data_IF_388646836449
#
_entry.id   IF_388646836449
#
_cell.length_a   1.000
_cell.length_b   1.000
_cell.length_c   1.000
_cell.angle_alpha   90.00
_cell.angle_beta   90.00
_cell.angle_gamma   90.00
#
_symmetry.space_group_name_H-M   'P 1'
#
loop_
_entity.id
_entity.type
_entity.pdbx_description
1 polymer ?
#
# COMPACT_ATOMS: atom_id res chain seq x y z
N UNK A 1 26.07 4.81 27.00
CA UNK A 1 27.63 5.09 27.08
C UNK A 1 28.66 4.59 26.53
N UNK A 2 29.25 5.25 25.54
CA UNK A 2 30.33 5.05 24.63
C UNK A 2 31.47 5.95 24.37
N UNK A 3 33.13 5.07 24.92
CA UNK A 3 33.92 6.10 24.87
C UNK A 3 34.87 6.21 24.01
N UNK A 4 35.39 7.02 23.85
CA UNK A 4 36.54 7.83 22.76
C UNK A 4 37.87 6.88 22.66
N UNK A 5 38.01 6.88 21.76
CA UNK A 5 39.45 6.31 21.63
C UNK A 5 40.82 7.73 21.05
N UNK A 6 41.60 7.84 22.30
CA UNK A 6 42.75 8.77 22.03
C UNK A 6 42.94 8.79 20.45
N UNK A 7 44.17 9.88 20.18
CA UNK A 7 44.87 10.35 19.38
C UNK A 7 45.92 9.93 19.63
N UNK A 8 47.08 9.75 18.64
CA UNK A 8 48.40 9.21 18.61
C UNK A 8 49.52 9.95 17.65
N UNK A 9 49.82 11.15 17.84
CA UNK A 9 50.70 11.93 17.62
C UNK A 9 52.17 11.03 16.98
N UNK A 10 53.00 10.72 16.24
CA UNK A 10 54.15 10.26 16.33
C UNK A 10 54.94 11.26 14.83
N UNK A 11 55.99 12.35 15.77
CA UNK A 11 56.92 12.92 14.76
C UNK A 11 57.43 12.37 14.11
N UNK A 12 57.91 13.59 13.11
CA UNK A 12 59.19 13.19 11.94
C UNK A 12 60.20 14.64 12.22
N UNK A 13 61.61 14.46 12.51
CA UNK A 13 62.19 15.18 12.82
C UNK A 13 62.47 15.86 11.53
N UNK A 14 62.91 17.37 11.41
CA UNK A 14 63.80 17.56 9.84
C UNK A 14 65.12 18.01 10.01
N UNK A 15 65.92 17.58 9.28
CA UNK A 15 66.98 17.96 8.99
C UNK A 15 67.35 18.96 8.46
N UNK A 16 68.49 20.10 8.19
CA UNK A 16 68.27 20.62 7.16
C UNK A 16 69.87 20.71 6.39
N UNK A 17 68.96 21.20 4.79
CA UNK A 17 70.01 20.71 3.67
C UNK A 17 69.26 21.55 2.34
N UNK A 18 69.73 22.33 1.90
CA UNK A 18 70.01 22.75 0.68
C UNK A 18 69.56 22.28 -0.78
N UNK A 19 69.21 23.54 -1.79
CA UNK A 19 68.89 23.72 -3.12
C UNK A 19 68.57 22.65 -3.85
N UNK A 20 67.11 23.30 -4.40
CA UNK A 20 66.89 23.59 -5.52
C UNK A 20 66.63 22.29 -6.38
N UNK A 21 65.55 21.49 -6.94
CA UNK A 21 64.92 20.73 -7.91
C UNK A 21 63.49 20.99 -8.00
N UNK A 22 62.73 21.46 -8.98
CA UNK A 22 61.57 21.24 -9.69
C UNK A 22 61.18 19.63 -9.52
N UNK A 23 59.67 19.51 -8.92
CA UNK A 23 58.70 18.53 -8.89
C UNK A 23 57.44 18.74 -8.65
N UNK A 24 56.65 18.71 -9.87
CA UNK A 24 55.47 18.83 -9.81
C UNK A 24 54.73 18.13 -8.82
N UNK A 25 53.76 18.89 -7.99
CA UNK A 25 53.19 18.31 -7.10
C UNK A 25 51.39 18.08 -7.60
N UNK A 26 51.38 16.73 -8.29
CA UNK A 26 49.23 16.39 -8.34
C UNK A 26 49.01 16.61 -7.17
N UNK A 27 47.97 17.89 -6.89
CA UNK A 27 47.25 17.51 -6.13
C UNK A 27 46.27 16.58 -5.96
N UNK A 28 46.20 15.12 -5.42
CA UNK A 28 44.96 14.48 -5.63
C UNK A 28 44.60 14.51 -3.84
N UNK A 29 43.29 15.54 -4.60
CA UNK A 29 42.37 15.79 -3.47
C UNK A 29 41.47 14.36 -3.10
N UNK A 30 42.09 13.72 -2.15
CA UNK A 30 41.30 12.85 -1.59
C UNK A 30 39.95 13.46 -1.15
N UNK A 31 38.80 13.50 -1.43
CA UNK A 31 37.44 13.61 -0.63
C UNK A 31 37.40 12.61 0.12
N UNK A 32 37.60 12.27 1.54
CA UNK A 32 37.16 11.01 2.46
C UNK A 32 35.37 11.28 2.13
N UNK A 33 35.18 9.72 1.35
CA UNK A 33 33.76 9.89 1.08
C UNK A 33 33.21 9.50 2.52
N UNK A 34 32.62 10.49 2.82
CA UNK A 34 32.24 9.91 4.34
C UNK A 34 30.54 9.27 4.21
N UNK A 35 31.14 8.04 4.21
CA UNK A 35 30.04 7.10 4.54
C UNK A 35 29.65 7.15 5.84
N UNK A 36 28.55 8.33 5.89
CA UNK A 36 27.40 7.93 7.12
C UNK A 36 26.73 6.77 6.99
N UNK A 37 26.95 5.65 7.42
CA UNK A 37 26.05 4.60 7.08
C UNK A 37 25.24 5.09 8.46
N UNK A 38 24.01 5.67 8.13
CA UNK A 38 22.87 6.05 8.84
C UNK A 38 22.48 4.23 9.18
N UNK A 39 22.30 3.95 9.97
CA UNK A 39 21.11 2.65 10.20
C UNK A 39 20.20 3.31 9.77
N UNK A 40 19.85 3.69 8.47
CA UNK A 40 18.29 3.79 8.37
C UNK A 40 18.10 2.88 7.30
N UNK A 41 16.59 2.89 7.54
CA UNK A 41 15.54 1.86 7.18
C UNK A 41 15.71 1.36 5.46
N UNK A 42 16.58 0.38 5.20
CA UNK A 42 16.87 0.01 4.03
C UNK A 42 15.40 0.03 3.23
N UNK A 43 14.96 0.77 2.28
CA UNK A 43 13.68 0.95 1.64
C UNK A 43 14.03 1.35 -0.10
N UNK A 44 13.41 0.83 -0.94
CA UNK A 44 13.17 1.18 -2.47
C UNK A 44 12.15 2.51 -2.37
N UNK A 45 12.37 3.27 -3.14
CA UNK A 45 11.44 4.18 -3.17
C UNK A 45 11.54 4.38 -4.97
N UNK A 46 9.89 3.99 -5.15
CA UNK A 46 9.23 3.60 -6.56
C UNK A 46 8.66 4.45 -7.12
N UNK A 47 8.77 5.65 -8.39
CA UNK A 47 8.01 6.62 -8.89
C UNK A 47 6.69 6.12 -9.86
N UNK A 48 5.45 6.15 -9.21
CA UNK A 48 4.71 5.07 -10.38
C UNK A 48 3.94 6.02 -11.10
N UNK A 49 4.32 6.76 -12.22
CA UNK A 49 3.76 7.50 -13.66
C UNK A 49 2.28 6.80 -13.23
N UNK A 50 1.32 7.56 -12.81
CA UNK A 50 -0.40 7.06 -13.45
C UNK A 50 -0.97 7.88 -14.38
N UNK A 51 -0.52 8.59 -15.45
CA UNK A 51 -1.01 9.48 -16.77
C UNK A 51 -1.34 8.36 -17.33
N UNK A 52 -3.31 8.44 -17.53
CA UNK A 52 -3.29 7.71 -18.54
C UNK A 52 -2.39 7.37 -20.08
N UNK A 53 -1.90 8.30 -20.71
CA UNK A 53 -1.05 8.84 -21.71
C UNK A 53 -0.12 7.72 -21.59
N UNK A 54 0.78 7.54 -20.79
CA UNK A 54 2.17 7.41 -20.03
C UNK A 54 2.08 5.85 -19.87
N UNK A 55 0.78 5.30 -19.28
CA UNK A 55 0.94 4.19 -18.86
C UNK A 55 0.73 2.89 -20.08
N UNK A 56 1.81 1.92 -20.06
CA UNK A 56 1.37 0.95 -20.71
C UNK A 56 0.87 -0.57 -20.61
N UNK A 57 0.08 -1.06 -20.95
CA UNK A 57 -0.92 -2.07 -20.67
C UNK A 57 0.14 -3.19 -20.75
N UNK A 58 0.06 -3.95 -19.61
CA UNK A 58 0.82 -4.78 -19.35
C UNK A 58 0.72 -6.38 -20.47
N UNK A 59 1.72 -7.25 -20.56
CA UNK A 59 0.92 -8.46 -21.56
C UNK A 59 0.39 -9.90 -20.81
N UNK A 60 0.98 -9.33 -19.57
CA UNK A 60 0.01 -10.61 -18.29
C UNK A 60 1.42 -10.34 -17.19
N UNK A 61 1.25 -10.94 -16.36
CA UNK A 61 1.63 -11.45 -14.91
C UNK A 61 2.60 -11.37 -15.00
N UNK A 62 3.47 -12.59 -16.10
CA UNK A 62 4.70 -12.92 -16.32
C UNK A 62 5.62 -12.08 -17.04
N UNK A 63 5.16 -10.68 -17.26
CA UNK A 63 6.16 -9.57 -17.83
C UNK A 63 6.68 -8.43 -16.29
N UNK A 64 5.96 -8.79 -15.28
CA UNK A 64 5.76 -7.96 -14.33
C UNK A 64 6.97 -8.15 -13.24
N UNK A 65 8.42 -8.53 -13.55
CA UNK A 65 9.33 -9.01 -13.36
C UNK A 65 10.23 -8.13 -12.69
N UNK A 66 9.83 -6.38 -11.69
CA UNK A 66 10.61 -5.55 -11.27
C UNK A 66 9.66 -4.79 -10.61
N UNK A 67 10.25 -4.36 -9.51
CA UNK A 67 8.78 -3.40 -8.55
C UNK A 67 8.30 -2.39 -9.62
N UNK A 68 9.03 -1.47 -10.46
CA UNK A 68 8.98 -0.34 -11.14
C UNK A 68 8.06 -1.09 -11.99
N UNK A 69 7.86 -2.27 -13.09
CA UNK A 69 7.01 -2.80 -14.10
C UNK A 69 5.98 -3.47 -13.39
N UNK A 70 6.19 -3.92 -12.08
CA UNK A 70 4.71 -4.44 -11.22
C UNK A 70 4.04 -3.13 -11.09
N UNK A 71 4.05 -2.42 -10.73
CA UNK A 71 3.83 -0.99 -10.27
C UNK A 71 2.62 -0.24 -11.00
N UNK A 72 3.53 -0.16 -12.07
CA UNK A 72 3.10 0.65 -13.41
C UNK A 72 2.03 -0.50 -14.39
N UNK A 73 2.18 -1.48 -14.79
CA UNK A 73 1.43 -2.63 -14.92
C UNK A 73 0.14 -2.95 -14.46
N UNK A 74 -0.03 -2.87 -12.82
CA UNK A 74 -0.78 -2.64 -12.19
C UNK A 74 -1.52 -1.06 -12.09
N UNK A 75 -1.21 -0.35 -12.08
CA UNK A 75 -1.56 1.08 -12.26
C UNK A 75 -2.39 1.38 -13.82
N UNK A 76 -1.51 1.07 -14.91
CA UNK A 76 -2.20 0.63 -16.08
C UNK A 76 -3.70 0.03 -16.05
N UNK A 77 -3.82 -1.37 -15.44
CA UNK A 77 -5.31 -2.09 -15.54
C UNK A 77 -6.13 -0.78 -14.75
N UNK A 78 -5.72 -0.87 -13.69
CA UNK A 78 -6.33 0.19 -12.50
C UNK A 78 -7.10 1.63 -13.59
N UNK A 79 -6.34 2.17 -13.94
CA UNK A 79 -6.45 3.46 -14.48
C UNK A 79 -7.05 3.09 -15.98
N UNK A 80 -7.12 2.02 -16.70
CA UNK A 80 -7.27 2.09 -18.06
C UNK A 80 -8.65 1.22 -18.28
N UNK A 81 -8.59 0.04 -17.67
CA UNK A 81 -9.73 -0.86 -17.65
C UNK A 81 -10.54 -0.66 -16.35
N UNK A 82 -10.28 -0.39 -15.50
CA UNK A 82 -11.23 -0.14 -14.36
C UNK A 82 -11.73 1.00 -14.13
N UNK A 83 -10.98 2.32 -14.59
CA UNK A 83 -11.07 3.90 -14.95
C UNK A 83 -11.38 4.52 -13.59
N UNK A 84 -10.42 3.69 -12.70
CA UNK A 84 -10.35 4.32 -11.43
C UNK A 84 -9.50 5.27 -11.61
N UNK A 85 -9.15 6.90 -11.04
CA UNK A 85 -8.56 8.17 -11.19
C UNK A 85 -6.87 7.50 -10.00
N UNK A 86 -5.90 7.58 -10.24
CA UNK A 86 -5.04 7.80 -9.39
C UNK A 86 -4.47 9.60 -9.44
N UNK A 87 -4.05 10.15 -8.33
CA UNK A 87 -3.01 11.27 -8.69
C UNK A 87 -1.93 10.75 -9.74
N UNK A 88 -1.26 12.35 -10.37
CA UNK A 88 -0.67 12.15 -11.91
C UNK A 88 0.81 11.53 -11.36
N UNK A 89 1.09 11.44 -10.03
CA UNK A 89 2.28 10.56 -9.57
C UNK A 89 1.76 10.00 -8.11
N UNK A 90 2.17 8.41 -7.70
CA UNK A 90 2.04 8.10 -6.82
C UNK A 90 3.54 7.06 -6.42
N UNK A 91 3.87 7.95 -5.29
CA UNK A 91 5.15 6.90 -4.80
C UNK A 91 4.94 6.03 -3.47
N UNK A 92 5.98 4.77 -4.19
CA UNK A 92 5.90 3.39 -3.78
C UNK A 92 7.21 3.78 -2.54
N UNK A 93 6.96 3.07 -1.30
CA UNK A 93 8.26 2.43 -0.76
C UNK A 93 8.01 1.08 -0.60
N UNK A 94 9.04 0.39 -0.59
CA UNK A 94 9.29 -0.75 -0.67
C UNK A 94 10.36 -1.00 0.61
N UNK A 95 9.47 -1.74 1.29
CA UNK A 95 10.35 -2.31 2.62
C UNK A 95 10.56 -3.82 2.58
N UNK A 96 12.30 -4.15 3.29
CA UNK A 96 12.61 -5.28 3.19
C UNK A 96 12.49 -6.32 4.18
N UNK A 97 11.61 -5.26 5.66
CA UNK A 97 11.82 -5.87 6.58
C UNK A 97 10.37 -5.59 7.35
N UNK A 98 9.75 -6.00 8.60
CA UNK A 98 8.72 -5.78 9.50
C UNK A 98 9.48 -4.23 10.04
N UNK A 99 10.36 -4.36 10.65
CA UNK A 99 10.90 -3.27 11.26
C UNK A 99 10.98 -1.89 10.89
N UNK A 100 11.70 -2.42 9.36
CA UNK A 100 12.14 -1.32 8.37
C UNK A 100 10.26 -0.44 7.74
N UNK A 101 9.79 -1.61 7.91
CA UNK A 101 8.17 -0.80 7.61
C UNK A 101 7.84 -0.47 8.71
N UNK A 102 7.85 -0.37 9.86
CA UNK A 102 7.58 0.28 11.14
C UNK A 102 8.03 1.74 11.14
N UNK A 103 9.32 1.78 10.52
CA UNK A 103 10.15 3.24 10.76
C UNK A 103 9.19 3.88 9.40
N UNK A 104 8.90 3.36 8.87
CA UNK A 104 8.09 3.74 7.50
C UNK A 104 7.06 4.18 7.76
N UNK A 105 5.92 3.52 8.53
CA UNK A 105 4.77 4.05 8.80
C UNK A 105 5.21 5.52 9.89
N UNK A 106 6.05 5.57 10.27
CA UNK A 106 6.23 6.85 11.17
C UNK A 106 6.45 7.82 10.63
N UNK A 107 8.23 7.51 9.42
CA UNK A 107 8.51 8.61 8.98
C UNK A 107 7.68 8.90 7.53
N UNK A 108 7.62 8.26 7.00
CA UNK A 108 6.65 8.48 5.51
C UNK A 108 5.39 8.50 5.47
N UNK A 109 4.54 7.60 6.33
CA UNK A 109 3.16 7.33 6.83
C UNK A 109 2.47 8.52 7.41
N UNK A 110 3.37 9.11 8.39
CA UNK A 110 2.77 9.91 9.22
C UNK A 110 1.74 9.29 10.33
N UNK A 111 2.35 7.99 10.97
CA UNK A 111 1.37 7.39 11.43
C UNK A 111 2.24 7.68 12.62
N UNK A 112 1.22 7.80 13.90
CA UNK A 112 1.91 7.79 15.80
C UNK A 112 3.04 6.86 15.66
N UNK A 113 4.00 6.79 16.64
CA UNK A 113 4.48 5.47 16.62
C UNK A 113 3.72 4.14 17.41
N UNK A 114 2.72 4.55 18.19
CA UNK A 114 1.79 3.52 18.72
C UNK A 114 1.13 2.77 17.85
N UNK A 115 0.22 3.76 16.98
CA UNK A 115 -0.63 3.20 15.92
C UNK A 115 0.55 2.13 14.30
N UNK A 116 1.68 2.52 14.41
CA UNK A 116 3.05 2.08 13.29
C UNK A 116 3.01 0.36 14.01
N UNK A 117 3.35 0.46 15.33
CA UNK A 117 3.50 -1.20 16.09
C UNK A 117 2.20 -1.76 16.22
N UNK A 118 0.90 -1.26 16.05
CA UNK A 118 -0.12 -1.81 16.03
C UNK A 118 -0.25 -2.68 14.59
N UNK A 119 0.08 -1.29 13.33
CA UNK A 119 0.00 -1.88 11.89
C UNK A 119 0.59 -2.76 11.63
N UNK A 120 1.96 -2.69 11.72
CA UNK A 120 3.13 -3.37 11.77
C UNK A 120 3.41 -4.67 11.89
N UNK A 121 2.40 -5.48 12.96
CA UNK A 121 1.74 -6.66 13.63
C UNK A 121 1.03 -7.15 12.18
N UNK A 122 0.23 -6.43 11.59
CA UNK A 122 -0.89 -7.20 10.25
C UNK A 122 -0.63 -6.73 8.97
N UNK A 123 -0.54 -5.77 8.88
CA UNK A 123 -0.64 -4.71 7.58
C UNK A 123 0.76 -5.43 6.66
N UNK A 124 0.60 -5.79 5.80
CA UNK A 124 1.73 -5.78 4.34
C UNK A 124 1.46 -4.74 3.45
N UNK A 125 0.83 -4.00 3.58
CA UNK A 125 0.68 -2.94 2.94
C UNK A 125 -0.13 -2.10 3.64
N UNK A 126 0.42 -0.27 3.60
CA UNK A 126 -0.90 1.26 3.84
C UNK A 126 -0.85 1.88 2.67
N UNK A 127 -2.14 2.14 2.09
CA UNK A 127 -2.14 3.51 1.43
C UNK A 127 -1.83 4.96 2.22
N UNK A 128 -1.26 5.58 1.49
CA UNK A 128 -2.14 6.80 2.34
C UNK A 128 -2.04 8.27 0.75
N UNK A 129 -2.58 9.37 0.97
CA UNK A 129 -2.69 10.46 -0.53
C UNK A 129 -1.57 10.13 -1.17
N UNK A 130 -1.32 9.79 -2.30
CA UNK A 130 -0.16 10.02 -3.61
C UNK A 130 0.49 8.93 -2.78
N UNK A 131 0.78 7.89 -1.68
CA UNK A 131 1.88 6.98 -1.85
C UNK A 131 1.66 5.37 -1.26
N UNK A 132 2.01 4.54 -1.19
CA UNK A 132 1.70 3.15 -1.05
C UNK A 132 2.79 2.57 -0.46
N UNK A 133 2.63 2.25 0.88
CA UNK A 133 4.33 1.85 1.87
C UNK A 133 3.78 0.03 1.70
N UNK A 134 4.63 -0.86 1.51
CA UNK A 134 4.90 -2.00 1.22
C UNK A 134 5.77 -2.60 2.03
N UNK A 135 5.11 -3.85 2.74
CA UNK A 135 6.35 -4.68 3.13
C UNK A 135 6.74 -5.77 2.62
N UNK A 136 8.04 -6.26 1.56
CA UNK A 136 7.89 -6.81 0.87
C UNK A 136 8.81 -8.21 1.31
N UNK A 137 8.82 -8.48 2.46
CA UNK A 137 9.04 -9.39 3.46
C UNK A 137 8.13 -10.58 3.38
N UNK A 138 6.69 -9.81 3.87
CA UNK A 138 6.01 -9.88 4.24
C UNK A 138 5.14 -10.91 3.10
N UNK A 139 5.08 -10.14 1.63
CA UNK A 139 4.25 -10.86 0.63
C UNK A 139 4.75 -12.02 -0.29
N UNK A 140 6.27 -12.06 -0.36
CA UNK A 140 6.94 -12.89 -1.03
C UNK A 140 6.43 -12.70 -2.32
N UNK A 141 7.57 -12.77 -3.60
CA UNK A 141 7.46 -12.33 -5.00
C UNK A 141 6.48 -13.69 -5.62
N UNK A 142 4.85 -13.24 -5.55
CA UNK A 142 4.25 -14.49 -6.16
C UNK A 142 2.71 -13.54 -5.95
N UNK A 143 1.81 -14.06 -6.48
CA UNK A 143 0.50 -13.39 -7.24
C UNK A 143 -0.16 -12.84 -5.83
N UNK A 144 -0.26 -12.94 -4.49
CA UNK A 144 -0.29 -12.33 -3.20
C UNK A 144 -0.02 -10.73 -3.21
N UNK A 145 1.49 -10.43 -3.96
CA UNK A 145 2.42 -9.32 -4.08
C UNK A 145 1.46 -8.06 -5.09
N UNK A 146 1.59 -9.32 -6.23
CA UNK A 146 0.20 -8.66 -6.97
C UNK A 146 -0.67 -7.91 -6.78
N UNK A 147 -1.42 -8.29 -6.20
CA UNK A 147 -2.53 -8.50 -5.62
C UNK A 147 -2.18 -7.24 -4.00
N UNK A 148 -1.66 -7.27 -3.56
CA UNK A 148 -1.71 -6.57 -2.55
C UNK A 148 -1.13 -4.90 -3.11
N UNK A 149 -0.24 -4.75 -4.30
CA UNK A 149 -0.18 -3.51 -4.68
C UNK A 149 -1.65 -3.42 -5.48
N UNK A 150 -2.19 -3.98 -6.09
CA UNK A 150 -3.54 -3.52 -6.39
C UNK A 150 -4.82 -3.06 -5.82
N UNK A 151 -4.49 -4.07 -4.35
CA UNK A 151 -5.07 -3.60 -3.45
C UNK A 151 -5.12 -1.73 -2.70
N UNK A 152 -3.91 -1.29 -2.34
CA UNK A 152 -3.17 -0.30 -1.97
C UNK A 152 -3.31 0.30 -3.07
N UNK A 153 -3.51 0.51 -4.58
CA UNK A 153 -3.20 1.74 -5.19
C UNK A 153 -4.86 1.94 -5.40
N UNK A 154 -5.53 0.53 -4.66
CA UNK A 154 -7.29 0.94 -5.36
C UNK A 154 -7.61 1.90 -3.92
N UNK A 155 -6.56 1.91 -2.70
CA UNK A 155 -6.76 2.43 -1.88
C UNK A 155 -7.13 4.28 -2.38
N UNK A 156 -5.36 4.58 -2.79
CA UNK A 156 -5.43 5.55 -3.45
C UNK A 156 -6.31 5.94 -4.48
N UNK A 157 -6.88 5.20 -5.07
CA UNK A 157 -7.77 5.80 -5.84
C UNK A 157 -9.14 6.16 -5.44
N UNK A 158 -9.27 5.77 -3.83
CA UNK A 158 -10.45 5.97 -3.28
C UNK A 158 -10.23 7.15 -2.48
N UNK A 159 -9.04 7.57 -2.12
CA UNK A 159 -8.81 8.93 -1.89
C UNK A 159 -8.75 9.89 -2.78
N UNK A 160 -8.61 9.48 -3.92
CA UNK A 160 -8.47 10.81 -4.96
C UNK A 160 -10.21 11.28 -5.06
N UNK A 161 -10.95 10.01 -5.79
CA UNK A 161 -12.57 9.76 -5.77
C UNK A 161 -13.19 10.98 -4.54
N UNK A 162 -13.15 10.49 -3.57
CA UNK A 162 -13.59 10.89 -2.02
C UNK A 162 -13.08 11.95 -1.47
N UNK A 163 -11.96 12.53 -2.29
CA UNK A 163 -11.25 13.90 -1.64
C UNK A 163 -10.77 13.81 -0.61
N UNK A 164 -10.30 12.68 0.18
CA UNK A 164 -9.68 12.51 1.40
C UNK A 164 -9.48 11.01 1.93
N UNK A 165 -8.37 10.64 2.94
CA UNK A 165 -8.44 9.64 3.69
C UNK A 165 -9.43 8.74 4.30
N UNK A 166 -10.34 7.85 4.52
CA UNK A 166 -11.03 7.66 5.65
C UNK A 166 -12.48 7.76 5.60
N UNK A 167 -12.98 8.50 4.28
CA UNK A 167 -14.42 9.35 4.40
C UNK A 167 -15.53 8.21 4.47
N UNK A 168 -15.48 6.93 3.54
CA UNK A 168 -15.91 5.88 3.31
C UNK A 168 -16.41 5.20 4.41
N UNK A 169 -17.57 3.93 4.21
CA UNK A 169 -17.55 2.56 4.89
C UNK A 169 -16.25 1.99 4.93
N UNK A 170 -15.77 1.27 5.84
CA UNK A 170 -14.32 0.87 6.11
C UNK A 170 -14.74 -0.71 5.32
N UNK A 171 -15.97 -1.38 5.48
CA UNK A 171 -15.87 -2.38 4.93
C UNK A 171 -16.20 -2.57 2.91
N UNK A 172 -16.66 -1.10 2.57
CA UNK A 172 -16.76 -1.44 1.45
C UNK A 172 -15.76 -0.77 0.76
N UNK A 173 -14.69 0.18 1.58
CA UNK A 173 -12.96 0.11 1.41
C UNK A 173 -12.34 -0.85 0.69
N UNK A 174 -12.09 -1.71 1.90
CA UNK A 174 -11.67 -2.78 1.74
C UNK A 174 -12.41 -3.56 0.55
N UNK A 175 -13.24 -3.92 1.03
CA UNK A 175 -13.77 -4.92 -0.04
C UNK A 175 -14.16 -5.01 -1.50
N UNK A 176 -14.33 -2.89 -1.87
CA UNK A 176 -13.65 -2.82 -3.00
C UNK A 176 -12.01 -2.91 -3.58
N UNK A 177 -11.43 -2.77 -2.77
CA UNK A 177 -9.55 -2.86 -2.80
C UNK A 177 -9.60 -4.06 -3.40
N UNK A 178 -10.39 -5.11 -2.20
CA UNK A 178 -9.81 -6.73 -3.20
C UNK A 178 -10.74 -6.71 -4.25
N UNK A 179 -11.54 -6.62 -4.37
CA UNK A 179 -12.90 -7.16 -5.53
C UNK A 179 -11.58 -6.82 -7.13
N UNK A 180 -11.10 -5.57 -7.01
CA UNK A 180 -10.44 -4.31 -7.98
C UNK A 180 -9.15 -5.30 -7.98
N UNK A 181 -8.29 -5.74 -7.01
CA UNK A 181 -6.97 -6.33 -6.85
C UNK A 181 -7.38 -8.00 -7.53
N UNK A 182 -8.26 -8.50 -7.30
CA UNK A 182 -8.82 -9.64 -7.76
C UNK A 182 -9.47 -9.67 -9.83
N UNK A 183 -9.89 -8.47 -9.68
CA UNK A 183 -9.84 -8.35 -11.40
C UNK A 183 -8.97 -7.63 -12.35
N UNK A 184 -8.00 -7.16 -11.03
CA UNK A 184 -6.56 -6.59 -12.27
C UNK A 184 -5.73 -8.15 -11.85
N UNK A 185 -5.93 -9.23 -11.25
CA UNK A 185 -5.20 -10.20 -11.24
C UNK A 185 -5.86 -10.82 -12.67
N UNK A 186 -7.03 -11.19 -12.55
CA UNK A 186 -7.76 -11.74 -14.11
C UNK A 186 -7.40 -11.07 -15.13
N UNK A 187 -7.19 -9.61 -15.42
CA UNK A 187 -6.74 -8.63 -16.46
C UNK A 187 -5.81 -9.43 -16.81
N UNK A 188 -4.84 -9.83 -15.70
CA UNK A 188 -3.06 -9.60 -16.02
C UNK A 188 -3.26 -11.40 -16.09
N UNK A 189 -3.87 -12.53 -16.16
CA UNK A 189 -4.20 -13.83 -15.99
C UNK A 189 -2.96 -14.55 -14.81
N UNK A 190 -3.16 -14.05 -13.86
CA UNK A 190 -3.11 -14.43 -12.57
C UNK A 190 -3.53 -15.27 -11.55
N UNK A 191 -4.63 -14.83 -11.72
CA UNK A 191 -5.53 -15.46 -10.80
C UNK A 191 -7.52 -15.42 -11.59
N UNK A 192 -8.52 -15.48 -10.78
CA UNK A 192 -9.50 -15.49 -11.22
C UNK A 192 -10.63 -14.80 -9.94
N UNK A 193 -11.54 -13.61 -10.57
CA UNK A 193 -12.36 -12.98 -9.49
C UNK A 193 -13.46 -14.25 -9.27
N UNK A 194 -13.73 -15.45 -9.80
CA UNK A 194 -14.62 -16.40 -9.43
C UNK A 194 -13.87 -17.48 -8.90
N UNK A 195 -12.52 -17.63 -8.52
CA UNK A 195 -11.93 -18.68 -7.92
C UNK A 195 -11.75 -17.87 -6.17
N UNK A 196 -11.49 -16.51 -6.48
CA UNK A 196 -11.80 -15.92 -5.17
C UNK A 196 -12.68 -15.58 -4.50
N UNK A 197 -14.43 -15.68 -5.38
CA UNK A 197 -15.45 -15.56 -4.80
C UNK A 197 -15.64 -17.18 -3.78
N UNK A 198 -15.42 -17.86 -4.64
CA UNK A 198 -15.44 -19.54 -4.24
C UNK A 198 -14.53 -19.41 -3.08
N UNK A 199 -13.39 -19.48 -2.67
CA UNK A 199 -12.76 -19.09 -1.32
C UNK A 199 -12.92 -18.79 -0.14
N UNK A 200 -13.63 -17.22 -0.88
CA UNK A 200 -13.81 -16.16 0.01
C UNK A 200 -15.17 -17.11 1.07
N UNK A 201 -16.08 -17.21 -0.09
CA UNK A 201 -17.71 -17.93 0.64
C UNK A 201 -17.17 -19.04 1.20
N UNK A 202 -16.47 -20.02 1.03
CA UNK A 202 -15.88 -21.44 1.80
C UNK A 202 -15.12 -20.50 3.46
N UNK A 203 -14.46 -20.10 3.09
CA UNK A 203 -13.62 -18.98 4.35
C UNK A 203 -14.64 -18.82 5.69
N UNK A 204 -15.24 -17.65 4.55
CA UNK A 204 -16.87 -17.30 5.47
C UNK A 204 -17.56 -18.67 6.13
N UNK A 205 -18.04 -19.56 5.30
CA UNK A 205 -19.05 -20.35 6.33
C UNK A 205 -17.86 -21.22 7.03
N UNK A 206 -16.75 -21.56 7.11
CA UNK A 206 -16.47 -22.03 7.87
C UNK A 206 -16.06 -21.22 9.38
N UNK A 207 -16.06 -19.92 8.99
CA UNK A 207 -15.84 -19.01 10.46
C UNK A 207 -17.24 -19.04 11.44
N UNK A 208 -17.62 -19.90 12.59
CA UNK A 208 -18.66 -19.90 12.72
C UNK A 208 -19.23 -18.63 13.73
N UNK A 209 -18.68 -17.36 13.86
CA UNK A 209 -19.05 -16.57 14.54
C UNK A 209 -19.23 -15.36 13.30
N UNK A 210 -18.84 -15.32 12.42
CA UNK A 210 -19.28 -14.96 11.02
C UNK A 210 -20.60 -15.29 10.38
N UNK A 211 -20.41 -16.74 10.50
CA UNK A 211 -21.78 -17.04 9.79
C UNK A 211 -23.01 -17.60 10.62
N UNK A 212 -22.71 -17.09 11.89
CA UNK A 212 -24.07 -17.06 12.31
C UNK A 212 -24.41 -14.96 13.46
N UNK A 213 -23.57 -14.59 12.70
CA UNK A 213 -24.24 -13.39 13.53
C UNK A 213 -23.99 -12.32 12.54
N UNK A 214 -25.10 -11.49 13.13
CA UNK A 214 -25.38 -10.15 12.01
C UNK A 214 -24.04 -9.75 11.69
N UNK A 215 -24.07 -8.70 10.33
CA UNK A 215 -23.09 -8.28 9.64
C UNK A 215 -22.68 -7.23 10.64
N UNK A 216 -23.29 -6.23 11.28
CA UNK A 216 -23.34 -5.09 12.11
C UNK A 216 -22.43 -3.53 10.62
N UNK A 217 -22.75 -3.47 10.21
CA UNK A 217 -22.63 -2.73 8.90
C UNK A 217 -22.58 -1.57 9.81
N UNK A 218 -22.72 -0.93 10.58
CA UNK A 218 -22.67 0.50 11.22
C UNK A 218 -21.10 0.29 12.01
N UNK A 219 -21.12 -0.87 12.61
CA UNK A 219 -19.96 -0.96 13.58
C UNK A 219 -18.71 -1.34 12.63
N UNK A 220 -19.11 -2.42 11.64
CA UNK A 220 -18.00 -2.25 10.47
C UNK A 220 -17.73 -1.13 9.42
N UNK A 221 -18.52 -0.15 9.38
CA UNK A 221 -17.98 0.85 8.56
C UNK A 221 -17.30 1.70 8.89
N UNK A 222 -16.75 1.59 10.61
CA UNK A 222 -15.58 2.20 11.05
C UNK A 222 -14.35 1.99 11.25
N UNK A 223 -13.51 2.36 10.88
CA UNK A 223 -11.62 1.86 10.83
C UNK A 223 -11.54 1.50 11.95
N UNK A 224 -11.62 1.53 13.26
CA UNK A 224 -11.38 1.26 14.66
C UNK A 224 -12.25 -0.09 14.98
N UNK A 225 -13.25 -0.14 14.34
CA UNK A 225 -14.42 -0.87 14.83
C UNK A 225 -14.16 -2.30 14.19
N UNK A 226 -13.51 -1.96 12.60
CA UNK A 226 -13.17 -3.20 11.65
C UNK A 226 -12.16 -3.74 12.59
N UNK A 227 -11.05 -2.54 13.02
CA UNK A 227 -9.45 -3.26 13.27
C UNK A 227 -9.92 -4.56 14.11
N UNK A 228 -11.08 -4.11 15.62
CA UNK A 228 -11.27 -4.79 16.88
C UNK A 228 -11.54 -6.11 15.80
N UNK A 229 -12.62 -5.97 15.30
CA UNK A 229 -13.51 -7.30 14.56
C UNK A 229 -12.02 -8.51 13.97
N UNK A 230 -11.15 -7.88 13.39
CA UNK A 230 -10.68 -8.62 12.76
C UNK A 230 -9.65 -9.37 13.42
N UNK A 231 -9.50 -8.24 14.74
CA UNK A 231 -8.16 -9.13 15.66
C UNK A 231 -9.20 -10.51 16.51
N UNK A 232 -10.46 -10.16 16.70
CA UNK A 232 -11.13 -11.49 17.44
C UNK A 232 -11.86 -12.14 16.08
N UNK A 233 -12.18 -11.84 15.21
CA UNK A 233 -12.96 -12.88 14.32
C UNK A 233 -11.62 -13.57 13.45
N UNK A 234 -10.43 -13.14 13.29
CA UNK A 234 -9.63 -13.22 12.19
C UNK A 234 -9.75 -12.48 11.37
N UNK A 235 -8.67 -12.28 10.63
CA UNK A 235 -7.99 -10.98 9.57
C UNK A 235 -8.69 -11.52 8.23
N UNK A 236 -8.37 -12.82 7.74
CA UNK A 236 -8.55 -13.42 6.56
C UNK A 236 -10.23 -13.85 6.48
N UNK A 237 -10.97 -13.95 7.10
CA UNK A 237 -12.28 -14.04 7.09
C UNK A 237 -13.26 -12.68 7.06
N UNK A 238 -12.42 -12.00 8.03
CA UNK A 238 -13.10 -10.56 7.56
C UNK A 238 -13.01 -9.83 6.44
N UNK A 239 -12.06 -9.89 6.18
CA UNK A 239 -11.21 -9.22 4.92
C UNK A 239 -12.72 -9.86 3.58
N UNK A 240 -12.37 -11.29 3.58
CA UNK A 240 -13.37 -12.32 2.72
C UNK A 240 -15.03 -11.30 2.84
N UNK A 241 -15.49 -11.63 3.92
CA UNK A 241 -16.50 -11.00 4.00
C UNK A 241 -16.67 -9.54 3.28
N UNK A 242 -15.82 -8.54 3.58
CA UNK A 242 -15.77 -7.10 2.79
C UNK A 242 -15.90 -7.47 1.44
N UNK A 243 -15.56 -8.29 0.90
CA UNK A 243 -14.88 -8.54 -0.62
C UNK A 243 -16.64 -9.50 -0.98
N UNK A 244 -17.19 -10.04 0.02
CA UNK A 244 -18.43 -10.62 -0.94
C UNK A 244 -19.65 -9.56 -0.55
N UNK A 245 -19.23 -9.00 0.37
CA UNK A 245 -20.06 -7.92 0.66
C UNK A 245 -20.16 -6.80 -0.64
N UNK A 246 -19.24 -6.08 -0.86
CA UNK A 246 -18.83 -5.69 -2.03
C UNK A 246 -18.95 -5.86 -3.46
N UNK A 247 -18.55 -7.45 -3.48
CA UNK A 247 -18.62 -8.37 -4.62
C UNK A 247 -20.39 -7.78 -5.32
N UNK A 248 -21.16 -8.59 -4.15
CA UNK A 248 -22.70 -8.97 -4.00
C UNK A 248 -23.27 -7.41 -4.55
N UNK A 249 -22.62 -6.09 -3.82
CA UNK A 249 -23.01 -4.94 -4.33
C UNK A 249 -23.00 -4.42 -6.11
N UNK A 250 -21.46 -4.61 -6.47
CA UNK A 250 -21.00 -4.62 -7.44
C UNK A 250 -21.75 -5.30 -8.87
N UNK A 251 -22.52 -6.58 -8.01
CA UNK A 251 -22.99 -7.18 -9.31
C UNK A 251 -24.84 -7.13 -9.77
N UNK A 252 -24.79 -6.50 -8.23
CA UNK A 252 -26.49 -5.70 -8.27
C UNK A 252 -26.62 -5.09 -8.95
N UNK A 253 -25.65 -3.62 -8.46
CA UNK A 253 -25.94 -2.25 -8.60
C UNK A 253 -24.49 -1.89 -10.15
N UNK A 254 -23.49 -2.38 -10.38
CA UNK A 254 -22.84 -2.19 -11.46
C UNK A 254 -21.71 -1.96 -10.45
N UNK A 255 -19.79 -1.87 -11.08
CA UNK A 255 -19.04 -1.43 -10.54
C UNK A 255 -18.94 0.54 -10.50
N UNK A 256 -19.72 1.20 -11.51
CA UNK A 256 -20.29 2.23 -11.31
C UNK A 256 -20.72 3.13 -10.83
N UNK A 257 -21.76 2.33 -9.72
CA UNK A 257 -22.84 2.99 -8.41
C UNK A 257 -21.64 3.14 -7.59
N UNK A 258 -20.45 2.33 -7.40
CA UNK A 258 -19.60 2.08 -5.89
C UNK A 258 -18.30 3.28 -6.48
N UNK A 259 -18.26 3.71 -7.41
CA UNK A 259 -17.45 4.64 -8.15
C UNK A 259 -17.98 5.93 -7.52
N UNK A 260 -19.83 6.35 -8.07
CA UNK A 260 -20.32 6.94 -7.47
C UNK A 260 -20.53 7.59 -6.15
N UNK A 261 -20.33 6.48 -5.58
CA UNK A 261 -20.46 6.74 -3.81
C UNK A 261 -19.56 7.27 -3.41
N UNK A 262 -17.96 6.59 -4.08
CA UNK A 262 -16.76 7.12 -3.36
C UNK A 262 -16.50 8.84 -3.91
N UNK A 263 -17.46 8.92 -5.21
CA UNK A 263 -17.01 10.54 -5.46
C UNK A 263 -18.17 11.25 -4.91
N UNK A 264 -19.27 10.63 -4.20
CA UNK A 264 -20.37 11.62 -3.46
C UNK A 264 -19.75 11.91 -2.08
N UNK A 265 -18.83 11.17 -1.18
CA UNK A 265 -18.41 11.45 -0.33
C UNK A 265 -17.24 12.68 -0.10
N UNK A 266 -16.82 13.45 -1.74
CA UNK A 266 -16.71 14.29 -1.11
C UNK A 266 -17.17 15.64 -0.83
N UNK A 267 -18.78 15.30 -1.00
CA UNK A 267 -20.01 16.61 -0.72
C UNK A 267 -20.57 16.37 0.20
N UNK A 268 -21.09 14.96 0.75
CA UNK A 268 -21.98 14.51 1.60
C UNK A 268 -21.63 13.38 2.70
N UNK A 269 -21.91 12.97 3.43
CA UNK A 269 -21.52 12.27 4.90
C UNK A 269 -21.79 10.74 3.70
N UNK A 270 -21.49 9.49 4.46
CA UNK A 270 -20.99 7.93 3.88
C UNK A 270 -22.02 7.78 3.70
N UNK A 271 -23.75 8.08 4.82
CA UNK A 271 -24.46 6.76 4.75
C UNK A 271 -25.55 7.75 3.87
N UNK A 272 -25.84 9.31 3.74
CA UNK A 272 -26.38 9.98 2.46
C UNK A 272 -25.76 9.61 1.08
N UNK A 273 -24.25 9.21 0.78
CA UNK A 273 -23.38 8.72 -0.15
C UNK A 273 -24.06 7.39 -0.71
N UNK A 274 -24.20 6.58 0.21
CA UNK A 274 -24.75 5.02 0.03
C UNK A 274 -26.02 4.75 -0.53
N UNK A 275 -26.95 5.58 0.33
CA UNK A 275 -28.44 5.84 0.11
C UNK A 275 -28.27 6.73 -1.42
N UNK A 276 -27.83 7.80 -1.83
CA UNK A 276 -27.80 8.34 -3.14
C UNK A 276 -27.42 7.22 -4.40
N UNK A 277 -26.34 6.39 -3.74
CA UNK A 277 -25.76 5.94 -5.06
C UNK A 277 -26.52 4.56 -5.02
N UNK A 278 -26.99 3.61 -4.19
CA UNK A 278 -27.34 2.31 -3.81
C UNK A 278 -29.04 2.28 -3.89
N UNK A 279 -29.60 3.43 -3.68
CA UNK A 279 -30.75 3.55 -3.40
C UNK A 279 -31.94 2.88 -2.38
N UNK A 280 -30.96 2.81 -1.34
CA UNK A 280 -31.22 2.15 0.33
C UNK A 280 -30.49 2.25 1.16
N UNK A 281 -30.45 2.53 2.38
CA UNK A 281 -29.77 2.99 3.58
C UNK A 281 -28.93 1.50 3.87
N UNK A 282 -27.95 1.59 4.84
CA UNK A 282 -26.78 0.68 5.07
C UNK A 282 -27.81 -0.62 5.72
N UNK A 283 -28.58 0.01 6.79
CA UNK A 283 -29.38 -0.85 7.43
C UNK A 283 -30.59 -1.88 6.46
N UNK A 284 -31.39 -1.22 5.13
CA UNK A 284 -32.01 -1.69 4.59
C UNK A 284 -30.55 -2.95 3.63
N UNK A 285 -29.46 -2.62 3.58
CA UNK A 285 -29.17 -3.19 2.84
C UNK A 285 -27.98 -4.87 3.46
N UNK A 286 -28.02 -4.35 4.84
CA UNK A 286 -27.56 -5.58 5.68
C UNK A 286 -28.84 -6.88 5.66
#
# INVERSE_FOLDING_TARGET
>A
MCGNPLAAISSLVLGPGDRRRTAAFLFLLLVPLLTVSACGASRVVVPVLTNPAALAMPRGALALTTPQATLDGIAAVLVKELGLPLPGAVTAYLYDSSSSFEHGLVNDARVTPVRAAELSVFAFGIARRGQVLLNTEAAGVNVEWLRLIAHELTHVAQFELAGGEGRGEQWLAEGMADWAAFTALERLGADSLARRRVLATTGVRRQAALARSRLDLQTLGSPRAFTIRHQQEGSLPTYQLAFLMADYLIQRDGFPRVVQYYRSLALIDRHAAFERSFGQSIDAFE
#
